data_IF_428094165203
#
_entry.id   IF_428094165203
#
_cell.length_a   1.000
_cell.length_b   1.000
_cell.length_c   1.000
_cell.angle_alpha   90.00
_cell.angle_beta   90.00
_cell.angle_gamma   90.00
#
_symmetry.space_group_name_H-M   'P 1'
#
loop_
_entity.id
_entity.type
_entity.pdbx_description
1 polymer ?
#
# COMPACT_ATOMS: atom_id res chain seq x y z
N UNK A 1 -27.48 31.21 4.84
CA UNK A 1 -26.16 32.06 4.96
C UNK A 1 -26.35 33.27 4.74
N UNK A 2 -26.37 33.68 5.62
CA UNK A 2 -26.42 35.17 5.71
C UNK A 2 -25.36 36.16 5.81
N UNK A 3 -24.93 36.77 4.61
CA UNK A 3 -23.58 37.97 4.29
C UNK A 3 -24.36 39.73 4.95
N UNK A 4 -23.82 40.17 5.65
CA UNK A 4 -23.78 41.36 5.56
C UNK A 4 -23.16 42.47 5.35
N UNK A 5 -23.45 42.91 4.62
CA UNK A 5 -22.52 44.07 3.96
C UNK A 5 -22.39 45.62 4.49
N UNK A 6 -21.47 45.79 4.46
CA UNK A 6 -21.03 47.39 5.21
C UNK A 6 -20.48 48.47 4.36
N UNK A 7 -21.35 49.21 3.78
CA UNK A 7 -20.86 49.84 2.93
C UNK A 7 -19.66 51.40 3.68
N UNK A 8 -18.82 51.90 3.08
CA UNK A 8 -17.73 52.79 3.48
C UNK A 8 -18.35 54.11 3.31
N UNK A 9 -19.99 53.98 2.97
CA UNK A 9 -20.30 55.50 2.44
C UNK A 9 -21.76 55.59 3.56
N UNK A 10 -21.77 54.67 4.47
CA UNK A 10 -22.81 55.05 5.65
C UNK A 10 -23.83 55.11 5.11
N UNK A 11 -24.68 53.43 4.20
CA UNK A 11 -25.84 53.52 4.19
C UNK A 11 -25.94 51.83 4.28
N UNK A 12 -26.95 51.52 5.01
CA UNK A 12 -26.96 49.96 5.37
C UNK A 12 -28.08 49.23 3.97
N UNK A 13 -27.55 48.76 3.36
CA UNK A 13 -28.69 48.11 2.44
C UNK A 13 -29.26 46.65 3.27
N UNK A 14 -30.26 46.60 3.29
CA UNK A 14 -30.76 45.15 3.44
C UNK A 14 -31.51 44.83 2.70
N UNK A 15 -31.13 43.51 1.59
CA UNK A 15 -31.75 42.94 0.29
C UNK A 15 -31.68 41.78 0.89
N UNK A 16 -32.43 40.69 0.88
CA UNK A 16 -33.38 39.45 1.44
C UNK A 16 -32.33 38.39 0.73
N UNK A 17 -32.72 37.48 1.43
CA UNK A 17 -32.69 35.86 1.33
C UNK A 17 -32.16 35.40 0.19
N UNK A 18 -31.39 35.15 -1.00
CA UNK A 18 -31.26 34.27 -1.88
C UNK A 18 -30.98 33.28 -2.01
N UNK A 19 -31.62 32.39 -2.16
CA UNK A 19 -31.35 30.38 -1.89
C UNK A 19 -30.75 30.00 -3.30
N UNK A 20 -29.80 29.98 -3.60
CA UNK A 20 -29.31 29.70 -4.95
C UNK A 20 -29.58 27.89 -4.54
N UNK A 21 -30.11 27.73 -5.44
CA UNK A 21 -30.22 26.21 -5.75
C UNK A 21 -29.80 25.61 -6.66
N UNK A 22 -28.53 25.10 -6.51
CA UNK A 22 -27.84 24.35 -7.29
C UNK A 22 -28.25 22.78 -7.69
N UNK A 23 -28.55 22.32 -9.19
CA UNK A 23 -28.81 21.44 -9.66
C UNK A 23 -27.58 20.52 -9.47
N UNK A 24 -27.06 19.27 -9.41
CA UNK A 24 -26.57 18.32 -9.64
C UNK A 24 -26.02 18.16 -11.22
N UNK A 25 -25.01 18.52 -11.87
CA UNK A 25 -24.35 18.29 -12.93
C UNK A 25 -24.36 19.40 -13.69
N UNK A 26 -24.62 20.69 -13.24
CA UNK A 26 -24.11 21.95 -14.23
C UNK A 26 -22.71 22.23 -13.56
N UNK A 27 -22.13 22.52 -14.57
CA UNK A 27 -20.22 22.71 -14.46
C UNK A 27 -20.21 24.47 -13.51
N UNK A 28 -20.13 23.96 -11.89
CA UNK A 28 -19.59 25.11 -11.64
C UNK A 28 -18.49 26.72 -11.59
N UNK A 29 -17.75 25.81 -13.02
CA UNK A 29 -17.10 26.87 -14.28
C UNK A 29 -17.81 28.12 -14.72
N UNK A 30 -18.61 28.10 -14.98
CA UNK A 30 -19.46 28.93 -15.92
C UNK A 30 -19.62 30.19 -14.56
N UNK A 31 -20.83 29.68 -13.67
CA UNK A 31 -21.16 30.24 -12.50
C UNK A 31 -19.77 31.47 -11.96
N UNK A 32 -18.69 31.01 -11.59
CA UNK A 32 -17.30 31.85 -11.42
C UNK A 32 -17.39 32.48 -12.09
N UNK A 33 -17.44 32.45 -13.23
CA UNK A 33 -17.08 33.63 -14.30
C UNK A 33 -17.52 34.42 -15.02
N UNK A 34 -18.92 34.36 -14.66
CA UNK A 34 -20.63 35.62 -14.37
C UNK A 34 -20.13 36.00 -13.33
N UNK A 35 -19.70 35.57 -12.04
CA UNK A 35 -19.43 36.78 -10.56
C UNK A 35 -18.36 37.08 -10.77
N UNK A 36 -16.89 36.63 -11.70
CA UNK A 36 -15.94 37.69 -11.45
C UNK A 36 -16.02 39.04 -12.35
N UNK A 37 -16.89 38.59 -13.50
CA UNK A 37 -17.26 39.67 -14.23
C UNK A 37 -18.21 41.02 -13.27
N UNK A 38 -18.61 40.83 -12.08
CA UNK A 38 -18.78 42.18 -11.00
C UNK A 38 -17.74 42.90 -10.80
N UNK A 39 -17.30 44.29 -11.87
CA UNK A 39 -16.41 45.17 -11.36
C UNK A 39 -16.55 45.14 -9.82
N UNK A 40 -16.00 44.85 -9.06
CA UNK A 40 -15.07 45.70 -7.64
C UNK A 40 -15.44 44.55 -6.81
N UNK A 41 -15.60 43.63 -6.86
CA UNK A 41 -15.64 41.97 -6.11
C UNK A 41 -14.95 41.20 -6.03
N UNK A 42 -13.54 41.82 -4.74
CA UNK A 42 -12.67 40.36 -4.77
C UNK A 42 -13.31 39.42 -3.68
N UNK A 43 -13.29 38.12 -4.63
CA UNK A 43 -13.51 37.42 -3.62
C UNK A 43 -12.39 36.38 -3.12
N UNK A 44 -12.19 37.12 -1.81
CA UNK A 44 -11.03 36.16 -1.13
C UNK A 44 -11.76 34.69 -0.45
N UNK A 45 -11.46 34.12 -0.92
CA UNK A 45 -11.85 32.77 -0.27
C UNK A 45 -11.07 32.40 1.22
N UNK A 46 -11.67 32.61 2.24
CA UNK A 46 -10.83 32.16 3.34
C UNK A 46 -11.57 31.11 3.73
N UNK A 47 -10.89 30.16 2.67
CA UNK A 47 -10.96 28.70 3.78
C UNK A 47 -9.91 28.13 2.71
N UNK A 48 -8.69 27.67 3.62
CA UNK A 48 -7.49 26.67 3.65
C UNK A 48 -8.03 25.48 3.21
N UNK A 49 -9.45 25.04 3.23
CA UNK A 49 -9.61 23.48 3.10
C UNK A 49 -10.23 23.83 1.70
N UNK A 50 -8.86 23.00 1.16
CA UNK A 50 -9.06 22.22 -0.17
C UNK A 50 -10.01 21.78 -0.46
N UNK A 51 -10.76 22.28 -1.30
CA UNK A 51 -11.95 21.14 -2.20
C UNK A 51 -11.37 19.91 -2.80
N UNK A 52 -11.17 19.00 -2.14
CA UNK A 52 -10.94 17.78 -2.39
C UNK A 52 -12.13 17.14 -2.80
N UNK A 53 -11.66 17.19 -3.96
CA UNK A 53 -12.66 15.66 -5.18
C UNK A 53 -12.62 15.06 -4.22
N UNK A 54 -13.66 14.31 -3.21
CA UNK A 54 -12.99 13.47 -2.57
C UNK A 54 -13.16 11.92 -3.99
N UNK A 55 -12.55 11.49 -4.46
CA UNK A 55 -12.69 10.28 -5.05
C UNK A 55 -13.10 9.28 -3.99
N UNK A 56 -14.23 8.51 -4.68
CA UNK A 56 -15.06 7.73 -4.13
C UNK A 56 -14.18 6.47 -3.46
N UNK A 57 -12.99 6.41 -3.91
CA UNK A 57 -12.12 5.46 -3.68
C UNK A 57 -10.45 5.88 -3.31
N UNK A 58 -9.71 5.33 -2.13
CA UNK A 58 -8.60 5.27 -1.78
C UNK A 58 -8.36 4.75 -2.46
N UNK A 59 -7.10 4.68 -2.99
CA UNK A 59 -6.37 3.64 -3.63
C UNK A 59 -4.32 3.72 -3.45
N UNK A 60 -3.77 2.57 -3.16
CA UNK A 60 -2.45 2.52 -2.93
C UNK A 60 -1.93 1.95 -3.54
N UNK A 61 -0.94 2.04 -4.54
CA UNK A 61 -0.13 1.65 -5.78
C UNK A 61 1.30 1.13 -5.53
N UNK A 62 1.79 0.31 -5.78
CA UNK A 62 3.26 0.01 -5.96
C UNK A 62 3.51 -0.82 -6.90
N UNK A 63 4.55 -0.78 -7.38
CA UNK A 63 5.21 -1.43 -8.81
C UNK A 63 7.05 -1.21 -8.15
N UNK A 64 7.45 -1.13 -6.81
CA UNK A 64 8.95 -1.13 -6.12
C UNK A 64 8.63 -2.62 -5.71
N UNK A 65 9.99 -3.20 -6.39
CA UNK A 65 9.74 -4.63 -6.24
C UNK A 65 10.35 -4.79 -4.56
N UNK A 66 10.01 -6.23 -4.09
CA UNK A 66 9.88 -6.36 -2.77
C UNK A 66 10.58 -7.54 -2.77
N UNK A 67 11.72 -8.68 -2.39
CA UNK A 67 12.04 -8.83 -2.47
C UNK A 67 12.56 -10.04 -1.49
N UNK A 68 12.10 -10.89 -0.95
CA UNK A 68 12.33 -12.26 0.17
C UNK A 68 12.76 -13.39 -0.51
N UNK A 69 14.56 -13.12 -0.51
CA UNK A 69 15.36 -14.00 -0.52
C UNK A 69 15.48 -15.14 0.51
N UNK A 70 15.67 -16.50 -0.21
CA UNK A 70 15.91 -17.77 0.80
C UNK A 70 17.46 -17.91 2.11
N UNK A 71 18.34 -17.24 1.61
CA UNK A 71 19.31 -17.21 1.97
C UNK A 71 20.34 -16.28 1.40
N UNK A 72 21.53 -15.67 1.83
CA UNK A 72 22.33 -14.98 1.77
C UNK A 72 23.68 -14.59 2.57
N UNK A 73 24.95 -14.26 1.57
CA UNK A 73 25.71 -13.49 2.87
C UNK A 73 25.44 -11.68 2.59
N UNK A 74 25.83 -10.96 3.67
CA UNK A 74 25.87 -9.30 2.99
C UNK A 74 27.49 -9.19 3.50
N UNK A 75 28.05 -9.07 2.45
CA UNK A 75 29.84 -9.07 2.61
C UNK A 75 29.98 -7.27 3.49
N UNK A 76 31.00 -7.36 3.93
CA UNK A 76 31.22 -6.27 4.48
C UNK A 76 31.27 -4.84 3.55
N UNK A 77 31.79 -5.14 2.75
CA UNK A 77 31.45 -4.08 1.48
C UNK A 77 29.89 -3.61 1.18
N UNK A 78 29.07 -4.31 1.92
CA UNK A 78 27.49 -4.18 1.41
C UNK A 78 27.49 -4.82 0.24
N UNK A 79 27.88 -5.84 -0.42
CA UNK A 79 27.18 -6.67 -2.02
C UNK A 79 26.64 -7.96 -0.80
N UNK A 80 25.78 -7.73 -1.57
CA UNK A 80 24.98 -9.07 -1.62
C UNK A 80 24.75 -9.98 -2.62
N UNK A 81 24.97 -11.41 -2.62
CA UNK A 81 24.41 -12.16 -3.55
C UNK A 81 23.47 -13.44 -2.94
N UNK A 82 22.43 -13.21 -3.80
CA UNK A 82 21.29 -14.08 -3.90
C UNK A 82 21.37 -15.17 -5.01
N UNK A 83 20.17 -16.38 -4.66
CA UNK A 83 19.75 -16.97 -5.73
C UNK A 83 19.35 -15.95 -7.28
N UNK A 84 19.56 -16.64 -8.22
CA UNK A 84 19.32 -15.81 -9.55
C UNK A 84 17.26 -15.23 -9.49
N UNK A 85 17.81 -13.87 -9.61
CA UNK A 85 16.60 -13.31 -9.81
C UNK A 85 16.19 -13.63 -11.38
N UNK A 86 14.67 -13.08 -11.71
CA UNK A 86 14.31 -13.29 -12.89
C UNK A 86 14.28 -11.65 -13.82
N UNK A 87 15.34 -10.99 -13.18
CA UNK A 87 15.72 -9.86 -13.90
C UNK A 87 16.51 -8.87 -12.88
N UNK A 88 17.64 -7.93 -13.71
CA UNK A 88 18.44 -6.94 -12.35
C UNK A 88 17.42 -6.22 -12.52
N UNK A 89 17.29 -6.26 -10.78
CA UNK A 89 16.60 -4.88 -10.44
C UNK A 89 17.36 -3.66 -10.29
N UNK A 90 17.26 -2.52 -11.25
CA UNK A 90 17.82 -1.07 -10.77
C UNK A 90 17.72 -0.66 -9.01
N UNK A 91 16.82 -1.15 -8.56
CA UNK A 91 16.53 -0.92 -7.11
C UNK A 91 15.89 -1.58 -6.12
N UNK A 92 15.47 -2.66 -5.30
CA UNK A 92 14.67 -3.35 -5.01
C UNK A 92 14.52 -3.22 -2.66
N UNK A 93 13.20 -2.99 -2.36
CA UNK A 93 13.90 -3.48 -1.13
C UNK A 93 13.53 -5.18 -0.74
N UNK A 94 14.85 -5.27 0.00
CA UNK A 94 15.00 -6.73 0.29
C UNK A 94 15.16 -7.49 1.69
N UNK A 95 14.48 -8.18 2.14
CA UNK A 95 14.07 -8.73 3.35
C UNK A 95 15.39 -8.98 4.17
N UNK A 96 15.69 -8.56 5.25
CA UNK A 96 17.54 -9.04 5.89
C UNK A 96 16.74 -9.34 6.78
N UNK A 97 17.36 -10.54 7.87
CA UNK A 97 17.41 -10.62 9.20
C UNK A 97 18.26 -9.84 9.90
N UNK A 98 17.51 -10.22 11.47
CA UNK A 98 18.85 -8.89 12.04
C UNK A 98 20.25 -9.26 11.81
N UNK A 99 20.75 -8.65 12.52
CA UNK A 99 22.36 -8.96 12.34
C UNK A 99 22.90 -9.46 10.51
N UNK A 100 22.30 -9.38 9.48
CA UNK A 100 22.78 -9.46 8.53
C UNK A 100 23.65 -8.20 7.91
N UNK A 101 22.87 -7.33 7.89
CA UNK A 101 23.50 -5.56 8.70
C UNK A 101 24.68 -5.48 9.50
N UNK A 102 25.41 -5.18 10.06
CA UNK A 102 26.20 -4.40 11.14
C UNK A 102 25.55 -3.95 12.14
N UNK A 103 24.81 -4.51 12.94
CA UNK A 103 24.00 -3.48 14.14
C UNK A 103 22.45 -2.77 13.21
N UNK A 104 22.32 -4.02 12.35
CA UNK A 104 21.08 -3.76 11.47
C UNK A 104 19.86 -4.50 12.02
N UNK A 105 18.41 -3.77 12.02
CA UNK A 105 17.30 -5.22 12.78
C UNK A 105 16.50 -5.50 11.12
N UNK A 106 15.61 -6.61 11.78
CA UNK A 106 15.16 -7.30 10.72
C UNK A 106 14.14 -6.74 10.25
N UNK A 107 14.15 -5.99 8.12
CA UNK A 107 13.20 -5.99 7.93
C UNK A 107 13.54 -5.92 6.48
N UNK A 108 12.93 -4.68 5.70
CA UNK A 108 13.46 -4.55 4.55
C UNK A 108 14.69 -3.64 3.86
N UNK A 109 15.74 -3.68 3.27
CA UNK A 109 16.90 -2.82 2.73
C UNK A 109 16.59 -2.53 1.50
N UNK A 110 17.20 -1.20 1.48
CA UNK A 110 16.87 -1.16 0.12
C UNK A 110 18.54 -1.94 -1.04
N UNK A 111 18.78 -2.28 -1.90
CA UNK A 111 19.51 -2.92 -2.45
C UNK A 111 19.30 -2.92 -4.38
N UNK A 112 20.62 -1.93 -4.81
CA UNK A 112 21.12 -1.70 -6.11
C UNK A 112 21.36 -3.10 -6.74
N UNK A 113 20.67 -3.60 -7.84
CA UNK A 113 21.40 -5.20 -8.30
C UNK A 113 21.69 -4.36 -9.66
N UNK A 114 23.14 -5.18 -9.73
CA UNK A 114 24.44 -4.71 -11.17
C UNK A 114 23.69 -6.21 -11.87
N UNK A 115 24.06 -7.25 -11.80
CA UNK A 115 23.06 -8.92 -11.92
C UNK A 115 22.13 -9.25 -11.32
N UNK A 116 21.50 -10.39 -11.78
CA UNK A 116 20.20 -10.90 -11.40
C UNK A 116 21.11 -11.92 -10.04
N UNK A 117 22.13 -12.32 -9.68
CA UNK A 117 22.72 -12.47 -8.55
C UNK A 117 23.10 -11.82 -7.48
N UNK A 118 23.16 -10.09 -8.51
CA UNK A 118 24.61 -9.19 -7.05
C UNK A 118 24.17 -8.06 -6.95
N UNK A 119 23.96 -7.90 -5.98
CA UNK A 119 23.67 -6.24 -5.28
C UNK A 119 24.30 -5.46 -4.76
N UNK A 120 23.86 -4.38 -4.06
CA UNK A 120 24.66 -3.02 -3.02
C UNK A 120 23.39 -2.83 -2.30
N UNK A 121 23.43 -3.51 -0.88
CA UNK A 121 23.03 -3.52 0.05
C UNK A 121 23.00 -1.62 0.35
N UNK A 122 21.88 -0.81 1.16
CA UNK A 122 22.04 0.11 1.43
C UNK A 122 21.55 0.94 2.76
N UNK A 123 22.05 1.71 4.04
CA UNK A 123 21.10 1.49 5.03
C UNK A 123 20.06 2.30 4.97
N UNK A 124 19.14 2.35 3.50
CA UNK A 124 17.94 2.75 3.82
C UNK A 124 16.68 1.71 4.61
N UNK A 125 15.97 1.79 5.21
CA UNK A 125 15.07 0.81 6.26
C UNK A 125 14.03 1.27 5.76
N UNK A 126 13.43 -0.09 5.90
CA UNK A 126 11.69 -0.32 6.43
C UNK A 126 11.45 -1.48 7.03
N UNK A 127 10.39 -0.30 8.34
CA UNK A 127 10.50 -1.55 9.47
C UNK A 127 9.30 -2.53 8.79
N UNK A 128 8.77 -3.47 9.07
CA UNK A 128 7.86 -4.30 8.14
C UNK A 128 6.36 -4.20 9.59
N UNK A 129 6.95 -3.85 10.46
CA UNK A 129 5.60 -3.92 11.77
C UNK A 129 5.08 -1.89 11.47
N UNK A 130 5.95 -1.23 10.22
CA UNK A 130 5.02 -0.06 10.55
C UNK A 130 4.05 0.27 8.74
N UNK A 131 4.17 1.83 9.13
CA UNK A 131 3.28 1.28 7.48
C UNK A 131 4.05 1.55 6.31
N UNK A 132 3.94 0.55 5.61
CA UNK A 132 4.18 0.85 4.01
C UNK A 132 3.80 1.82 3.13
N UNK A 133 5.06 2.34 2.89
CA UNK A 133 4.85 3.74 1.80
C UNK A 133 5.75 3.24 0.80
N UNK A 134 5.23 2.75 -0.45
CA UNK A 134 6.26 2.57 -1.38
C UNK A 134 7.25 3.65 -1.95
N UNK A 135 8.38 4.18 -1.82
CA UNK A 135 9.20 4.80 -1.97
C UNK A 135 10.55 4.57 -2.66
N UNK A 136 11.15 5.40 -3.52
CA UNK A 136 12.64 4.95 -4.11
C UNK A 136 13.03 5.74 -3.18
N UNK A 137 14.52 5.65 -1.97
CA UNK A 137 15.28 6.34 -1.56
C UNK A 137 15.83 7.67 -2.84
N UNK A 138 15.69 8.92 -2.33
CA UNK A 138 16.51 9.77 -2.95
C UNK A 138 18.07 10.52 -2.31
N UNK A 139 18.66 11.37 -2.26
CA UNK A 139 19.64 11.79 -1.98
C UNK A 139 21.25 11.21 -1.96
N UNK A 140 22.08 10.97 -0.69
CA UNK A 140 23.29 10.01 -0.47
C UNK A 140 22.99 8.95 -0.23
N UNK A 141 22.79 8.06 -0.94
CA UNK A 141 22.33 6.61 -0.38
C UNK A 141 23.82 5.64 -0.42
N UNK A 142 23.77 5.43 0.58
CA UNK A 142 25.26 5.35 2.08
C UNK A 142 24.84 3.50 1.77
N UNK A 143 25.91 2.68 1.39
CA UNK A 143 26.39 1.38 1.15
C UNK A 143 25.98 0.71 2.80
N UNK A 144 25.54 -0.06 2.87
CA UNK A 144 25.40 -0.25 4.55
C UNK A 144 27.10 -1.30 4.55
N UNK A 145 27.04 -1.62 5.84
CA UNK A 145 28.19 -2.59 5.91
C UNK A 145 27.71 -3.79 6.51
N UNK A 146 27.58 -5.10 5.67
CA UNK A 146 27.35 -6.30 5.85
C UNK A 146 28.13 -7.13 7.44
N UNK A 147 27.65 -7.97 8.05
CA UNK A 147 28.19 -9.17 8.84
C UNK A 147 29.08 -9.55 8.37
N UNK A 148 29.37 -10.26 6.93
CA UNK A 148 29.95 -11.03 6.29
C UNK A 148 29.69 -12.52 7.00
N UNK A 149 28.52 -12.63 7.66
CA UNK A 149 28.01 -14.01 8.23
C UNK A 149 26.73 -14.27 7.15
N UNK A 150 26.61 -15.46 6.91
CA UNK A 150 25.89 -16.83 6.01
C UNK A 150 24.15 -16.13 6.83
N UNK A 151 23.23 -15.83 6.74
CA UNK A 151 21.78 -16.20 7.11
C UNK A 151 21.33 -16.94 6.69
N UNK A 152 19.31 -16.74 6.87
CA UNK A 152 18.82 -17.54 6.07
C UNK A 152 17.26 -17.09 6.59
N UNK A 153 16.67 -16.65 6.06
CA UNK A 153 15.26 -16.22 5.60
C UNK A 153 14.55 -17.19 6.49
N UNK A 154 13.50 -16.83 7.70
CA UNK A 154 12.50 -17.50 8.33
C UNK A 154 11.41 -18.44 7.39
N UNK A 155 11.24 -19.48 7.52
CA UNK A 155 10.95 -20.67 6.72
C UNK A 155 9.64 -20.33 7.81
N UNK A 156 8.90 -20.79 6.71
CA UNK A 156 7.49 -21.88 7.89
C UNK A 156 6.56 -20.33 8.10
N UNK A 157 7.29 -18.72 7.94
CA UNK A 157 6.66 -17.61 8.74
C UNK A 157 5.95 -16.93 8.12
N UNK A 158 5.15 -16.47 7.97
CA UNK A 158 4.65 -14.85 7.38
C UNK A 158 5.54 -13.93 7.50
N UNK A 159 6.15 -13.19 6.36
CA UNK A 159 6.52 -11.75 6.28
C UNK A 159 6.03 -10.92 5.65
N UNK A 160 5.93 -10.00 6.79
CA UNK A 160 5.18 -8.50 6.17
C UNK A 160 5.88 -7.73 4.99
N UNK A 161 5.15 -8.02 3.88
CA UNK A 161 5.79 -6.99 2.85
C UNK A 161 5.69 -5.54 2.76
N UNK A 162 4.36 -5.86 3.14
CA UNK A 162 3.11 -4.68 2.44
C UNK A 162 2.34 -4.48 3.81
N UNK A 163 1.66 -3.29 4.77
CA UNK A 163 1.62 -3.61 5.70
C UNK A 163 0.51 -1.44 5.93
N UNK A 164 -0.48 -1.72 5.32
CA UNK A 164 -1.16 -0.85 5.32
C UNK A 164 -1.97 -0.26 6.92
N UNK A 165 -1.85 0.77 7.31
CA UNK A 165 -2.77 1.21 8.67
C UNK A 165 -4.05 1.28 8.55
N UNK A 166 -4.86 0.60 9.20
CA UNK A 166 -6.57 0.89 8.74
C UNK A 166 -6.69 1.89 9.89
N UNK A 167 -7.35 2.93 10.34
CA UNK A 167 -7.90 3.68 11.42
C UNK A 167 -9.10 2.80 11.81
N UNK A 168 -9.40 3.08 13.03
CA UNK A 168 -10.75 2.61 14.00
C UNK A 168 -11.73 3.69 13.06
N UNK A 169 -12.88 2.54 12.61
CA UNK A 169 -13.64 2.65 11.89
C UNK A 169 -13.88 3.65 10.51
N UNK A 170 -12.39 3.23 10.12
CA UNK A 170 -12.07 3.58 8.58
C UNK A 170 -12.77 2.73 7.41
N UNK A 171 -13.18 1.76 7.53
CA UNK A 171 -14.59 0.76 6.66
C UNK A 171 -16.07 1.08 7.53
N UNK A 172 -16.90 1.13 6.92
CA UNK A 172 -18.34 1.52 6.99
C UNK A 172 -19.08 -0.04 6.36
N UNK A 173 -20.05 -0.07 6.96
CA UNK A 173 -21.30 -0.98 6.57
C UNK A 173 -21.58 -0.54 5.02
N UNK A 174 -21.20 -1.20 3.73
CA UNK A 174 -21.46 -1.45 2.38
C UNK A 174 -19.84 -0.72 2.13
N UNK A 175 -18.54 -0.94 2.72
CA UNK A 175 -17.49 -0.44 2.33
C UNK A 175 -17.24 -1.65 1.38
N UNK A 176 -16.48 -1.69 0.31
CA UNK A 176 -15.76 -3.00 -0.46
C UNK A 176 -13.97 -2.53 -0.13
N UNK A 177 -13.00 -3.36 -0.06
CA UNK A 177 -11.97 -3.11 -0.48
C UNK A 177 -11.57 -4.21 -1.44
N UNK A 178 -10.13 -3.86 -2.43
CA UNK A 178 -9.92 -4.92 -3.02
C UNK A 178 -8.00 -4.99 -3.18
N UNK A 179 -7.91 -6.25 -3.05
CA UNK A 179 -6.39 -6.33 -3.40
C UNK A 179 -5.91 -6.99 -4.44
N UNK A 180 -4.46 -6.38 -4.96
CA UNK A 180 -4.36 -6.89 -6.12
C UNK A 180 -2.44 -7.58 -5.43
N UNK A 181 -1.69 -8.70 -5.80
CA UNK A 181 -0.63 -8.88 -5.91
C UNK A 181 -0.11 -9.13 -7.19
N UNK A 182 0.80 -9.16 -7.89
CA UNK A 182 1.75 -9.44 -9.06
C UNK A 182 2.89 -10.27 -7.80
N UNK A 183 2.82 -11.42 -8.54
CA UNK A 183 4.67 -12.27 -7.57
C UNK A 183 5.00 -12.76 -8.73
N UNK A 184 6.37 -12.90 -8.32
CA UNK A 184 7.73 -13.83 -9.05
C UNK A 184 8.37 -14.54 -8.37
N UNK A 185 8.47 -15.61 -8.80
CA UNK A 185 9.36 -16.79 -7.74
C UNK A 185 9.60 -17.96 -8.79
N UNK A 186 10.98 -18.67 -8.40
CA UNK A 186 11.19 -19.47 -9.08
C UNK A 186 10.64 -21.34 -9.29
N UNK A 187 10.39 -21.98 -10.40
CA UNK A 187 9.53 -22.74 -10.68
C UNK A 187 10.36 -23.58 -9.65
N UNK A 188 9.93 -24.69 -8.33
CA UNK A 188 10.63 -25.51 -7.31
C UNK A 188 9.67 -26.15 -6.43
N UNK A 189 9.18 -27.20 -6.04
CA UNK A 189 9.08 -28.30 -5.34
C UNK A 189 8.11 -27.59 -3.94
N UNK A 190 9.06 -27.08 -3.36
CA UNK A 190 8.83 -26.08 -1.86
C UNK A 190 7.77 -24.64 -2.62
N UNK A 191 6.55 -24.68 -1.69
CA UNK A 191 5.61 -23.44 -2.03
C UNK A 191 6.34 -22.34 -1.80
N UNK A 192 5.73 -21.51 -2.27
CA UNK A 192 6.23 -19.62 -1.98
C UNK A 192 4.76 -19.02 -2.09
N UNK A 193 4.54 -18.28 -1.15
CA UNK A 193 2.83 -18.70 -0.24
C UNK A 193 2.73 -16.38 -0.25
N UNK A 194 1.81 -16.21 -0.91
CA UNK A 194 1.44 -15.13 -0.90
C UNK A 194 0.07 -14.85 -0.31
N UNK A 195 -0.02 -13.98 0.69
CA UNK A 195 -1.55 -13.57 1.37
C UNK A 195 -1.74 -12.59 1.53
N UNK A 196 -2.86 -12.09 1.49
CA UNK A 196 -3.71 -11.15 1.76
C UNK A 196 -4.56 -11.51 2.84
N UNK A 197 -4.60 -10.38 3.88
CA UNK A 197 -4.46 -10.27 4.95
C UNK A 197 -5.38 -9.12 5.55
N UNK A 198 -6.82 -9.08 6.21
CA UNK A 198 -7.33 -8.07 7.20
C UNK A 198 -6.87 -8.43 8.77
N UNK A 199 -5.89 -7.33 9.16
CA UNK A 199 -4.89 -8.08 10.68
C UNK A 199 -4.51 -9.22 10.40
N UNK A 200 -4.89 -10.25 11.40
CA UNK A 200 -4.08 -11.58 11.52
C UNK A 200 -5.31 -12.79 10.18
N UNK A 201 -6.57 -12.36 9.94
CA UNK A 201 -7.10 -13.50 9.40
C UNK A 201 -6.62 -12.92 8.12
N UNK A 202 -6.74 -13.84 7.27
CA UNK A 202 -6.88 -14.05 5.96
C UNK A 202 -7.21 -13.92 4.84
N UNK A 203 -7.52 -13.20 4.04
CA UNK A 203 -8.94 -12.68 3.11
C UNK A 203 -8.53 -14.15 1.67
N UNK A 204 -7.59 -14.25 1.61
CA UNK A 204 -6.94 -14.96 0.48
C UNK A 204 -5.51 -15.42 0.59
N UNK A 205 -5.06 -16.79 0.05
CA UNK A 205 -3.82 -17.10 -0.24
C UNK A 205 -3.39 -17.60 -0.90
N UNK A 206 -2.51 -17.59 -1.64
CA UNK A 206 -1.95 -18.26 -2.94
C UNK A 206 -0.50 -19.07 -2.76
N UNK A 207 -0.44 -19.96 -2.72
CA UNK A 207 0.91 -21.32 -3.28
C UNK A 207 1.41 -21.61 -4.45
N UNK A 208 2.55 -21.02 -4.41
CA UNK A 208 3.34 -21.34 -6.30
C UNK A 208 4.53 -21.88 -5.38
N UNK A 209 4.20 -23.62 -6.23
CA UNK A 209 5.77 -24.37 -6.26
C UNK A 209 5.71 -24.69 -7.11
N UNK A 210 5.14 -25.39 -8.56
CA UNK A 210 5.85 -25.24 -9.73
C UNK A 210 5.59 -24.50 -11.01
N UNK A 211 5.03 -23.16 -10.01
CA UNK A 211 5.21 -21.85 -11.21
C UNK A 211 6.22 -21.06 -11.40
N UNK A 212 6.07 -19.93 -12.14
CA UNK A 212 7.46 -19.22 -11.88
C UNK A 212 6.82 -17.57 -11.44
N UNK A 213 5.50 -17.48 -10.90
CA UNK A 213 4.96 -16.76 -10.08
C UNK A 213 3.42 -16.52 -10.50
N UNK A 214 2.80 -15.78 -10.15
CA UNK A 214 1.14 -15.37 -10.76
C UNK A 214 0.74 -14.13 -9.99
N UNK A 215 -0.69 -13.97 -9.06
CA UNK A 215 -1.14 -13.03 -9.30
C UNK A 215 -2.49 -12.90 -8.56
N UNK A 216 -2.62 -12.88 -7.27
CA UNK A 216 -3.91 -12.75 -6.14
C UNK A 216 -4.36 -11.61 -6.64
N UNK A 217 -5.75 -11.82 -6.50
CA UNK A 217 -6.85 -10.49 -6.57
C UNK A 217 -7.64 -11.13 -5.41
N UNK A 218 -7.87 -10.31 -4.22
CA UNK A 218 -9.22 -10.64 -3.35
C UNK A 218 -10.31 -9.66 -2.91
N UNK A 219 -10.98 -9.82 -2.29
CA UNK A 219 -11.83 -9.17 -2.00
C UNK A 219 -12.46 -8.73 -0.71
N UNK A 220 -12.76 -8.40 -0.07
CA UNK A 220 -13.62 -7.74 1.60
C UNK A 220 -14.85 -6.89 1.43
N UNK A 221 -16.00 -7.86 1.64
CA UNK A 221 -17.09 -7.02 2.16
C UNK A 221 -17.91 -6.90 2.96
N UNK A 222 -17.34 -5.40 3.61
CA UNK A 222 -18.25 -5.24 5.09
C UNK A 222 -19.78 -4.94 5.08
N UNK A 223 -19.95 -6.20 5.64
CA UNK A 223 -21.77 -5.94 6.37
C UNK A 223 -21.94 -5.84 7.39
N UNK A 224 -21.02 -5.61 8.38
CA UNK A 224 -20.86 -5.19 9.43
C UNK A 224 -19.69 -4.89 10.47
N UNK A 225 -18.79 -3.67 11.03
CA UNK A 225 -18.16 -3.62 11.79
C UNK A 225 -17.28 -4.67 12.09
N UNK A 226 -17.69 -5.94 12.54
CA UNK A 226 -17.44 -7.31 12.99
C UNK A 226 -17.54 -8.13 11.65
N UNK A 227 -18.37 -8.13 10.81
CA UNK A 227 -18.36 -9.38 10.21
C UNK A 227 -18.07 -8.82 8.44
N UNK A 228 -17.28 -9.77 8.15
CA UNK A 228 -16.64 -8.94 6.48
C UNK A 228 -16.65 -10.40 5.44
N UNK A 229 -17.42 -10.61 4.36
CA UNK A 229 -17.44 -11.23 3.22
C UNK A 229 -15.93 -11.42 2.91
N UNK A 230 -15.51 -12.42 2.74
CA UNK A 230 -13.39 -12.16 2.44
C UNK A 230 -13.95 -13.99 0.93
N UNK A 231 -12.93 -13.04 0.53
CA UNK A 231 -12.64 -13.84 -0.67
C UNK A 231 -11.57 -13.87 -2.05
N UNK A 232 -11.38 -14.47 -2.68
CA UNK A 232 -10.43 -14.41 -4.46
C UNK A 232 -11.28 -14.31 -4.92
N UNK A 233 -10.61 -13.77 -5.80
CA UNK A 233 -11.72 -13.45 -7.31
C UNK A 233 -10.85 -14.63 -8.00
N UNK A 234 -11.19 -15.70 -8.97
CA UNK A 234 -11.12 -16.27 -9.99
C UNK A 234 -11.21 -17.57 -9.82
N UNK A 235 -11.34 -17.95 -8.50
CA UNK A 235 -11.24 -19.10 -7.78
C UNK A 235 -12.38 -20.22 -8.16
N UNK A 236 -12.46 -21.07 -8.85
CA UNK A 236 -13.80 -21.74 -9.35
C UNK A 236 -14.05 -22.93 -8.56
N UNK A 237 -13.33 -23.21 -7.80
CA UNK A 237 -13.60 -24.12 -6.36
C UNK A 237 -14.70 -23.75 -5.88
N UNK A 238 -15.45 -24.63 -5.21
CA UNK A 238 -16.70 -25.13 -4.75
C UNK A 238 -16.35 -24.58 -3.23
N UNK A 239 -16.19 -23.36 -2.74
CA UNK A 239 -15.48 -23.17 -1.84
C UNK A 239 -16.56 -22.35 -0.98
N UNK A 240 -16.45 -22.88 0.19
CA UNK A 240 -17.80 -22.20 1.32
C UNK A 240 -17.21 -20.44 1.38
N UNK A 241 -18.68 -19.68 1.51
CA UNK A 241 -18.05 -18.12 1.74
C UNK A 241 -17.95 -17.95 3.23
N UNK A 242 -16.60 -17.25 2.51
CA UNK A 242 -15.58 -17.32 4.39
C UNK A 242 -16.25 -15.71 4.70
N UNK A 243 -15.97 -16.01 5.98
CA UNK A 243 -16.76 -15.05 7.16
C UNK A 243 -15.84 -14.43 7.89
N UNK A 244 -15.16 -13.22 7.83
CA UNK A 244 -14.03 -12.54 8.72
C UNK A 244 -15.14 -12.13 9.55
N UNK A 245 -14.47 -12.02 10.72
CA UNK A 245 -15.18 -11.63 12.30
C UNK A 245 -14.10 -10.44 12.81
N UNK A 246 -13.40 -9.48 11.92
CA UNK A 246 -12.64 -8.65 12.64
C UNK A 246 -13.03 -7.58 13.07
N UNK A 247 -13.01 -6.67 14.10
CA UNK A 247 -13.28 -5.95 14.84
C UNK A 247 -12.60 -4.75 14.35
N UNK A 248 -13.97 -3.85 13.30
CA UNK A 248 -13.96 -2.69 12.54
C UNK A 248 -13.75 -1.54 13.03
N UNK A 249 -14.38 -1.39 14.50
CA UNK A 249 -14.70 -0.97 15.38
C UNK A 249 -13.41 -0.09 15.80
N UNK A 250 -12.07 -1.07 16.25
CA UNK A 250 -10.82 -0.40 16.09
C UNK A 250 -9.88 -0.65 15.12
N UNK A 251 -8.61 -0.37 15.30
CA UNK A 251 -7.94 -0.55 14.63
C UNK A 251 -6.94 -1.51 14.04
N UNK A 252 -6.92 -1.63 12.91
CA UNK A 252 -6.59 -2.79 12.06
C UNK A 252 -5.33 -2.44 11.09
N UNK A 253 -5.54 -3.54 10.17
CA UNK A 253 -4.10 -3.30 8.68
C UNK A 253 -4.35 -4.00 7.69
N UNK A 254 -4.33 -4.01 6.57
CA UNK A 254 -4.25 -5.05 5.37
C UNK A 254 -2.96 -4.96 5.13
N UNK A 255 -2.63 -6.28 4.96
CA UNK A 255 -1.02 -6.58 4.77
C UNK A 255 -1.60 -7.90 3.55
N UNK A 256 -0.24 -7.50 2.99
CA UNK A 256 0.21 -8.50 1.94
C UNK A 256 1.66 -8.81 2.76
N UNK A 257 1.72 -10.61 2.83
CA UNK A 257 2.46 -11.24 3.35
C UNK A 257 3.15 -12.16 1.89
N UNK A 258 4.35 -12.44 2.58
CA UNK A 258 4.82 -13.32 1.67
C UNK A 258 5.72 -14.59 2.58
N UNK A 259 5.94 -15.48 2.31
CA UNK A 259 6.39 -16.89 2.92
C UNK A 259 7.01 -17.90 1.88
N UNK A 260 8.02 -18.58 2.74
CA UNK A 260 9.47 -19.63 2.06
C UNK A 260 8.87 -20.62 2.93
N UNK A 261 8.33 -22.15 2.00
CA UNK A 261 7.91 -22.64 2.71
C UNK A 261 9.49 -23.78 3.21
N UNK A 262 10.54 -23.64 2.35
CA UNK A 262 11.85 -24.23 2.69
C UNK A 262 12.61 -22.95 2.33
N UNK A 263 14.52 -23.26 2.79
CA UNK A 263 15.06 -22.69 2.53
C UNK A 263 15.97 -22.23 0.75
N UNK A 264 14.98 -22.43 0.09
CA UNK A 264 15.25 -22.91 -1.49
C UNK A 264 14.58 -21.54 -2.01
N UNK A 265 14.98 -20.89 -2.87
CA UNK A 265 14.14 -19.90 -3.65
C UNK A 265 14.31 -18.68 -3.44
N UNK A 266 13.18 -17.54 -3.91
CA UNK A 266 12.99 -16.58 -3.73
C UNK A 266 11.38 -15.72 -3.75
N UNK A 267 10.79 -14.78 -3.02
CA UNK A 267 9.44 -14.26 -3.58
C UNK A 267 9.45 -13.21 -4.02
N UNK A 268 9.04 -12.55 -5.14
CA UNK A 268 9.09 -10.98 -4.97
C UNK A 268 8.05 -10.98 -5.38
N UNK A 269 7.32 -9.51 -4.70
CA UNK A 269 6.15 -8.81 -4.83
C UNK A 269 6.87 -8.03 -6.22
N UNK A 270 5.90 -7.71 -7.35
CA UNK A 270 6.49 -7.06 -8.55
C UNK A 270 6.01 -5.70 -8.49
N UNK A 271 4.31 -5.94 -7.83
CA UNK A 271 3.45 -4.88 -7.67
C UNK A 271 2.19 -5.39 -7.31
N UNK A 272 2.02 -4.18 -5.91
CA UNK A 272 0.64 -4.45 -5.74
C UNK A 272 -0.51 -3.21 -5.80
N UNK A 273 -1.66 -3.19 -5.50
CA UNK A 273 -2.49 -2.05 -5.33
C UNK A 273 -3.82 -2.45 -4.33
N UNK A 274 -4.36 -1.72 -3.63
CA UNK A 274 -5.28 -1.66 -2.84
C UNK A 274 -6.12 -0.64 -2.67
N UNK A 275 -7.14 -0.66 -3.29
CA UNK A 275 -8.62 -0.07 -3.27
C UNK A 275 -9.60 -0.54 -2.15
N UNK A 276 -9.74 0.73 -1.55
CA UNK A 276 -10.88 1.39 -0.65
C UNK A 276 -11.86 1.95 -1.54
N UNK A 277 -13.49 1.30 -1.76
CA UNK A 277 -14.47 2.32 -1.55
C UNK A 277 -14.79 3.02 -0.70
N UNK A 278 -15.19 4.50 -0.74
CA UNK A 278 -15.38 5.03 0.42
C UNK A 278 -16.79 5.26 0.57
N UNK A 279 -18.03 4.52 1.49
CA UNK A 279 -18.86 4.50 1.68
C UNK A 279 -19.70 5.44 2.27
#
# INVERSE_FOLDING_TARGET
MSVTYTSTTGSTVTVGEYAVTVTPGLQLENAVDALDKLVGISLSRTSDVALSLLSSTDELSGAIPIIIPNSSTVATNGNITVTALPTTYGGAWVYLPADAVVGGEAGFYWTIFSSSTSGSVKTNYIDPTEEFIPYVPTGTITTAVGSNSAYVTPTGTDIVMVNISLPANSLSNGTTVKMFSRVTCPNAADAKTVSHKLGSTAIGTQAFTTSTGGTLTTGLFVRAKNRQVLGTFGDSAISATNIGLVNLAAASSLVITGKLAATTGYLVLEAFNITKAIG
#
